data_IF_657601238907
#
_entry.id   IF_657601238907
#
_cell.length_a   1.000
_cell.length_b   1.000
_cell.length_c   1.000
_cell.angle_alpha   90.00
_cell.angle_beta   90.00
_cell.angle_gamma   90.00
#
_symmetry.space_group_name_H-M   'P 1'
#
loop_
_entity.id
_entity.type
_entity.pdbx_description
1 polymer ?
#
# COMPACT_ATOMS: atom_id res chain seq x y z
N UNK A 1 3.90 -16.11 7.77
CA UNK A 1 2.93 -14.65 7.43
C UNK A 1 2.65 -14.48 6.48
N UNK A 2 1.57 -14.41 5.84
CA UNK A 2 0.72 -13.24 4.48
C UNK A 2 0.24 -12.06 4.40
N UNK A 3 0.50 -11.55 4.01
CA UNK A 3 0.64 -9.90 3.99
C UNK A 3 -0.01 -9.03 2.63
N UNK A 4 -0.70 -9.26 3.02
CA UNK A 4 -1.40 -8.06 1.14
C UNK A 4 -0.71 -6.17 1.63
N UNK A 5 -0.08 -5.80 0.70
CA UNK A 5 0.27 -4.27 0.20
C UNK A 5 -0.92 -3.96 -0.09
N UNK A 6 -1.28 -2.76 -0.75
CA UNK A 6 -1.54 -1.68 -1.08
C UNK A 6 -1.99 0.10 -0.99
N UNK A 7 -2.08 0.74 -1.88
CA UNK A 7 -1.78 1.75 -1.39
C UNK A 7 -2.54 2.80 -2.20
N UNK A 8 -2.77 4.60 -2.49
CA UNK A 8 -3.18 5.23 -2.84
C UNK A 8 -4.61 5.13 -3.55
N UNK A 9 -5.68 4.70 -2.90
CA UNK A 9 -7.12 4.83 -2.41
C UNK A 9 -7.70 5.64 -3.51
N UNK A 10 -7.39 7.44 -2.85
CA UNK A 10 -7.35 8.38 -3.17
C UNK A 10 -9.56 8.39 -3.33
N UNK A 11 -10.21 7.72 -2.39
CA UNK A 11 -11.51 8.00 -2.47
C UNK A 11 -12.15 7.32 -3.32
N UNK A 12 -11.27 6.44 -3.90
CA UNK A 12 -11.71 6.01 -4.91
C UNK A 12 -12.32 4.12 -4.70
N UNK A 13 -13.66 3.84 -5.00
CA UNK A 13 -13.69 2.64 -4.06
C UNK A 13 -14.34 1.54 -5.09
N UNK A 14 -13.86 1.70 -6.35
CA UNK A 14 -13.88 0.42 -7.33
C UNK A 14 -13.28 -1.27 -7.02
N UNK A 15 -12.05 -0.87 -6.86
CA UNK A 15 -11.67 -1.91 -6.68
C UNK A 15 -11.45 -2.43 -5.12
N UNK A 16 -11.86 -2.05 -3.96
CA UNK A 16 -11.96 -2.44 -2.89
C UNK A 16 -12.70 -3.55 -2.84
N UNK A 17 -13.65 -3.68 -3.64
CA UNK A 17 -14.54 -4.91 -3.60
C UNK A 17 -13.85 -6.59 -4.22
N UNK A 18 -12.56 -6.11 -5.30
CA UNK A 18 -11.90 -6.99 -5.39
C UNK A 18 -10.79 -7.45 -4.64
N UNK A 19 -10.02 -6.49 -3.56
CA UNK A 19 -9.82 -6.72 -2.70
C UNK A 19 -10.18 -7.41 -1.36
N UNK A 20 -11.53 -7.24 -0.87
CA UNK A 20 -12.56 -8.22 0.00
C UNK A 20 -12.17 -9.33 -0.56
N UNK A 21 -12.83 -9.43 -2.12
CA UNK A 21 -12.78 -11.16 -2.16
C UNK A 21 -11.40 -11.95 -2.46
N UNK A 22 -10.47 -11.37 -2.50
CA UNK A 22 -9.35 -11.47 -2.64
C UNK A 22 -8.87 -12.21 -0.81
N UNK A 23 -8.90 -11.30 0.20
CA UNK A 23 -8.90 -11.25 1.24
C UNK A 23 -9.79 -12.74 1.47
N UNK A 24 -10.98 -12.37 1.45
CA UNK A 24 -11.81 -13.88 1.58
C UNK A 24 -11.50 -14.90 0.79
N UNK A 25 -10.94 -15.18 0.00
CA UNK A 25 -9.92 -15.98 -0.75
C UNK A 25 -8.74 -16.80 -0.40
N UNK A 26 -7.91 -15.82 0.63
CA UNK A 26 -6.77 -15.74 0.13
C UNK A 26 -5.70 -15.69 2.05
N UNK A 27 -6.67 -15.11 2.72
CA UNK A 27 -7.20 -15.00 4.09
C UNK A 27 -5.59 -14.44 4.96
N UNK A 28 -5.44 -13.18 4.16
CA UNK A 28 -4.31 -12.31 5.10
C UNK A 28 -4.28 -12.57 6.58
N UNK A 29 -2.99 -12.62 6.81
CA UNK A 29 -2.79 -12.53 8.21
C UNK A 29 -2.34 -11.01 8.68
N UNK A 30 -2.41 -10.14 7.85
CA UNK A 30 -2.10 -8.72 7.80
C UNK A 30 -2.62 -8.01 6.43
N UNK A 31 -3.46 -6.88 6.59
CA UNK A 31 -3.36 -5.67 5.20
C UNK A 31 -3.00 -4.80 5.89
N UNK A 32 -1.51 -4.30 4.69
CA UNK A 32 -0.50 -2.91 4.87
C UNK A 32 -1.96 -1.91 3.79
N UNK A 33 -1.89 -0.88 4.62
CA UNK A 33 -2.07 -0.06 3.52
C UNK A 33 -1.24 1.16 3.40
N UNK A 34 -0.78 1.99 2.42
CA UNK A 34 0.27 2.72 1.86
C UNK A 34 0.25 3.81 2.34
N UNK A 35 -1.02 4.19 2.49
CA UNK A 35 -1.64 6.08 2.49
C UNK A 35 -2.32 6.42 1.63
N UNK A 36 -2.57 7.49 1.36
CA UNK A 36 -3.43 8.36 0.70
C UNK A 36 -4.83 7.78 -0.02
N UNK A 37 -5.43 7.86 1.30
CA UNK A 37 -7.37 6.81 1.53
C UNK A 37 -7.83 7.43 1.22
N UNK A 38 -8.32 9.10 1.20
CA UNK A 38 -9.66 9.35 0.89
C UNK A 38 -9.42 10.75 -0.05
N UNK A 39 -8.63 11.47 -0.77
CA UNK A 39 -8.08 12.98 -1.44
C UNK A 39 -7.82 12.42 -2.59
N UNK A 40 -8.69 13.07 -3.85
CA UNK A 40 -7.47 13.19 -5.09
C UNK A 40 -7.07 14.11 -5.65
N UNK A 41 -7.42 15.72 -5.18
CA UNK A 41 -6.72 16.57 -4.68
C UNK A 41 -7.32 17.49 -5.65
N UNK A 42 -7.14 18.59 -6.22
CA UNK A 42 -8.02 20.34 -6.63
C UNK A 42 -8.67 19.67 -8.44
N UNK A 43 -7.17 19.26 -8.74
CA UNK A 43 -7.41 19.08 -10.30
C UNK A 43 -8.30 17.68 -10.94
N UNK A 44 -8.86 16.86 -10.18
CA UNK A 44 -9.14 15.47 -10.29
C UNK A 44 -10.84 15.63 -10.06
N UNK A 45 -11.19 16.70 -11.09
CA UNK A 45 -13.03 16.48 -10.75
C UNK A 45 -13.49 15.82 -11.27
N UNK A 46 -14.74 15.23 -11.04
CA UNK A 46 -15.24 14.06 -11.47
C UNK A 46 -15.11 12.84 -11.60
N UNK A 47 -13.84 11.87 -10.96
CA UNK A 47 -13.66 11.33 -10.69
C UNK A 47 -15.34 9.90 -10.52
N UNK A 48 -15.48 8.91 -11.57
CA UNK A 48 -15.76 7.81 -10.71
C UNK A 48 -16.14 7.24 -10.01
N UNK A 49 -17.04 6.56 -9.26
CA UNK A 49 -16.58 5.99 -7.99
C UNK A 49 -16.21 6.75 -7.06
N UNK A 50 -16.22 8.12 -6.50
CA UNK A 50 -15.33 8.53 -5.87
C UNK A 50 -16.42 8.61 -4.70
N UNK A 51 -15.92 8.00 -3.02
CA UNK A 51 -16.59 7.94 -2.08
C UNK A 51 -15.59 7.79 -1.33
N UNK A 52 -15.10 8.47 0.03
CA UNK A 52 -14.42 8.25 0.99
C UNK A 52 -14.81 7.84 2.07
N UNK A 53 -16.02 7.92 2.36
CA UNK A 53 -17.18 7.10 3.35
C UNK A 53 -17.08 5.82 2.93
N UNK A 54 -17.09 4.93 2.00
CA UNK A 54 -17.32 3.78 1.42
C UNK A 54 -15.88 3.42 1.50
N UNK A 55 -15.07 4.45 1.23
CA UNK A 55 -13.69 3.75 1.35
C UNK A 55 -13.31 3.82 3.03
N UNK A 56 -13.32 4.64 4.30
CA UNK A 56 -13.31 4.45 5.63
C UNK A 56 -14.46 2.72 5.97
N UNK A 57 -15.61 3.19 5.75
CA UNK A 57 -16.45 1.80 5.94
C UNK A 57 -15.28 0.14 6.04
N UNK A 58 -15.21 0.28 4.48
CA UNK A 58 -14.51 -0.90 4.01
C UNK A 58 -13.18 -1.29 4.86
N UNK A 59 -12.36 0.13 5.28
CA UNK A 59 -11.06 -0.28 5.56
C UNK A 59 -11.02 -0.67 7.40
N UNK A 60 -12.58 -0.07 8.04
CA UNK A 60 -12.89 -0.56 9.24
C UNK A 60 -13.33 -1.53 9.29
N UNK A 61 -13.59 -2.63 8.73
CA UNK A 61 -13.82 -4.33 8.23
C UNK A 61 -12.49 -4.94 9.13
N UNK A 62 -11.23 -3.73 8.40
CA UNK A 62 -10.32 -5.03 8.65
C UNK A 62 -9.47 -5.06 9.55
N UNK A 63 -9.94 -3.32 10.68
CA UNK A 63 -9.38 -2.53 12.04
C UNK A 63 -8.39 -3.77 12.95
N UNK A 64 -9.00 -5.27 13.11
CA UNK A 64 -7.89 -6.14 13.59
C UNK A 64 -6.69 -6.75 13.01
N UNK A 65 -6.60 -6.53 11.89
CA UNK A 65 -5.31 -7.30 10.83
C UNK A 65 -4.93 -5.67 10.35
N UNK A 66 -5.83 -4.66 10.63
CA UNK A 66 -5.11 -3.65 9.45
C UNK A 66 -4.00 -2.54 9.88
N UNK A 67 -3.43 -2.61 9.29
CA UNK A 67 -1.85 -1.70 9.30
C UNK A 67 -1.74 -0.03 8.45
N UNK A 68 -2.32 0.91 8.89
CA UNK A 68 -2.75 1.64 7.77
C UNK A 68 -1.50 3.22 8.08
N UNK A 69 -0.69 3.40 7.31
CA UNK A 69 0.03 4.75 7.10
C UNK A 69 -0.90 5.79 6.65
N UNK A 70 -0.25 6.84 6.69
CA UNK A 70 -0.67 8.36 6.63
C UNK A 70 -0.05 8.58 5.32
N UNK A 71 -0.40 9.15 4.00
CA UNK A 71 -0.12 9.50 2.86
C UNK A 71 0.19 10.77 2.88
N UNK A 72 0.87 12.01 2.07
CA UNK A 72 0.44 12.88 1.83
C UNK A 72 -0.38 13.82 1.33
N UNK A 73 -1.22 13.15 0.98
CA UNK A 73 -2.61 13.67 0.87
C UNK A 73 -3.88 13.37 2.14
N UNK A 74 -3.34 12.69 3.08
CA UNK A 74 -3.97 12.39 4.14
C UNK A 74 -4.18 13.61 5.65
N UNK A 75 -5.26 13.82 5.74
CA UNK A 75 -4.94 14.92 6.29
C UNK A 75 -5.46 14.71 7.97
N UNK A 76 -5.09 15.99 9.07
CA UNK A 76 -5.38 15.84 10.32
C UNK A 76 -6.88 15.34 10.34
N UNK A 77 -7.65 15.93 9.71
CA UNK A 77 -9.38 15.80 9.73
C UNK A 77 -9.63 14.02 8.84
N UNK A 78 -8.70 13.86 8.29
CA UNK A 78 -9.39 12.50 8.16
C UNK A 78 -8.70 11.53 8.94
N UNK A 79 -7.27 11.51 9.89
CA UNK A 79 -6.88 10.75 10.71
C UNK A 79 -8.08 10.39 11.90
N UNK A 80 -8.44 11.74 12.59
CA UNK A 80 -9.59 11.77 13.39
C UNK A 80 -10.87 10.95 13.06
N UNK A 81 -10.95 11.42 11.70
CA UNK A 81 -12.38 10.55 11.29
C UNK A 81 -12.34 9.08 10.93
N UNK A 82 -11.33 8.31 11.06
CA UNK A 82 -11.36 7.00 11.07
C UNK A 82 -11.32 6.37 11.69
N UNK A 83 -12.24 5.06 11.81
CA UNK A 83 -12.35 4.49 13.08
C UNK A 83 -11.44 3.25 13.16
N UNK A 84 -9.73 3.56 12.83
CA UNK A 84 -8.71 2.43 12.63
C UNK A 84 -7.50 3.36 12.84
N UNK A 85 -6.70 3.11 13.65
CA UNK A 85 -5.29 3.22 13.53
C UNK A 85 -4.49 4.04 12.41
N UNK A 86 -3.96 4.81 12.16
CA UNK A 86 -3.63 5.58 11.26
C UNK A 86 -2.22 5.88 11.80
N UNK A 87 -0.87 5.34 11.49
CA UNK A 87 0.08 5.16 11.84
C UNK A 87 0.78 6.43 10.68
N UNK A 88 1.87 7.67 11.79
CA UNK A 88 2.68 8.58 10.51
C UNK A 88 3.40 8.44 9.63
N UNK A 89 4.48 7.85 9.78
CA UNK A 89 5.60 7.95 8.96
C UNK A 89 6.28 6.69 8.47
N UNK A 90 6.13 5.54 9.16
CA UNK A 90 7.25 4.46 9.35
C UNK A 90 6.86 3.07 9.83
N UNK A 91 6.57 2.25 9.35
CA UNK A 91 6.15 1.19 10.22
C UNK A 91 7.21 0.39 9.89
N UNK A 92 7.83 -0.33 10.86
CA UNK A 92 8.69 -1.43 10.40
C UNK A 92 7.82 -2.96 11.08
N UNK A 93 7.85 -3.80 10.38
CA UNK A 93 7.00 -5.38 10.67
C UNK A 93 8.71 -5.85 10.68
N UNK A 94 8.96 -6.66 11.13
CA UNK A 94 9.67 -8.22 11.35
C UNK A 94 9.01 -9.26 11.05
N UNK A 95 9.19 -10.19 10.17
CA UNK A 95 8.81 -11.25 9.47
C UNK A 95 9.88 -12.88 8.96
N UNK A 96 9.75 -13.67 8.86
CA UNK A 96 10.47 -14.47 8.68
C UNK A 96 12.23 -14.18 8.92
N UNK A 97 12.50 -13.36 10.00
CA UNK A 97 13.62 -13.16 10.47
C UNK A 97 14.44 -11.55 8.98
N UNK A 98 13.57 -10.96 8.23
CA UNK A 98 13.47 -10.10 7.87
C UNK A 98 12.69 -8.62 8.24
N UNK A 99 13.40 -7.83 7.94
CA UNK A 99 12.63 -5.89 8.36
C UNK A 99 11.99 -5.75 7.16
N UNK A 100 11.02 -5.41 7.43
CA UNK A 100 9.87 -5.15 6.17
C UNK A 100 9.32 -3.69 6.53
N UNK A 101 10.38 -2.50 6.24
CA UNK A 101 9.92 -0.85 6.47
C UNK A 101 8.74 -0.76 5.63
N UNK A 102 7.53 -0.02 6.14
CA UNK A 102 6.40 0.49 5.37
C UNK A 102 6.20 1.58 5.61
N UNK A 103 6.21 2.13 4.77
CA UNK A 103 6.00 3.80 4.44
C UNK A 103 4.92 4.38 3.28
N UNK A 104 4.32 5.45 3.28
CA UNK A 104 3.71 5.96 1.87
C UNK A 104 5.02 6.27 0.94
N UNK A 105 5.76 6.85 1.03
CA UNK A 105 6.81 6.54 -0.22
C UNK A 105 7.38 8.59 -0.50
N UNK A 106 6.89 9.64 0.31
CA UNK A 106 7.16 11.04 -0.17
C UNK A 106 8.13 10.91 0.66
N UNK A 107 8.44 10.98 2.28
CA UNK A 107 9.51 11.27 2.71
C UNK A 107 11.08 10.23 2.41
N UNK A 108 10.76 8.42 3.15
CA UNK A 108 11.45 7.27 2.21
C UNK A 108 11.20 6.98 1.32
N UNK A 109 12.05 6.52 0.31
CA UNK A 109 12.08 6.20 -0.93
C UNK A 109 13.62 5.72 -1.43
N UNK A 110 13.63 5.14 -2.66
CA UNK A 110 14.57 4.84 -3.23
C UNK A 110 15.96 5.70 -3.34
N UNK A 111 15.28 7.30 -3.59
CA UNK A 111 16.59 8.77 -3.43
C UNK A 111 16.57 8.92 -1.95
N UNK A 112 15.82 8.65 -1.19
CA UNK A 112 15.93 8.95 0.74
C UNK A 112 15.61 7.73 1.40
N UNK A 113 16.82 6.82 1.28
CA UNK A 113 16.92 5.52 2.12
C UNK A 113 18.61 5.60 3.01
N UNK A 114 19.00 6.40 3.64
CA UNK A 114 20.23 6.54 4.02
C UNK A 114 20.16 5.78 5.46
N UNK A 115 18.98 6.55 6.16
CA UNK A 115 18.59 6.02 7.32
C UNK A 115 18.04 4.98 8.09
N UNK A 116 17.81 4.12 6.80
CA UNK A 116 17.42 2.65 7.07
C UNK A 116 18.15 1.79 6.89
N UNK A 117 18.68 0.28 7.60
CA UNK A 117 19.41 -0.43 7.71
C UNK A 117 19.36 -1.01 6.06
N UNK A 118 21.34 -1.51 6.08
CA UNK A 118 21.38 -2.40 5.02
C UNK A 118 20.23 -3.58 5.18
N UNK A 119 20.56 -4.52 4.04
CA UNK A 119 19.89 -5.98 3.88
C UNK A 119 18.06 -5.52 4.24
N UNK A 120 17.58 -4.08 4.18
CA UNK A 120 15.90 -4.00 4.47
C UNK A 120 15.38 -3.80 3.17
N UNK A 121 13.80 -4.33 3.50
CA UNK A 121 13.37 -3.94 2.37
C UNK A 121 12.80 -2.66 2.75
N UNK A 122 11.60 -2.10 1.96
CA UNK A 122 11.25 -0.66 2.09
C UNK A 122 9.73 -1.04 0.87
N UNK A 123 8.71 -1.02 1.49
CA UNK A 123 7.48 -0.99 0.89
C UNK A 123 6.89 -0.07 1.19
N UNK A 124 6.32 0.43 -0.11
CA UNK A 124 5.86 1.87 -0.30
C UNK A 124 4.83 2.07 -1.30
N UNK A 125 3.88 3.37 -1.58
CA UNK A 125 2.81 3.80 -2.75
C UNK A 125 3.34 5.14 -3.24
N UNK A 126 3.17 6.03 -3.74
CA UNK A 126 3.30 7.51 -3.50
C UNK A 126 3.13 7.83 -5.28
N UNK A 127 4.16 6.82 -6.24
CA UNK A 127 4.46 6.79 -6.83
C UNK A 127 3.23 6.23 -8.09
N UNK A 128 2.67 5.89 -7.61
CA UNK A 128 1.27 4.81 -8.43
C UNK A 128 1.87 4.28 -9.60
N UNK A 129 2.95 3.72 -9.67
CA UNK A 129 3.12 2.50 -10.95
C UNK A 129 4.23 1.58 -9.83
N UNK A 130 3.89 0.19 -10.25
CA UNK A 130 4.40 -0.50 -9.32
C UNK A 130 5.78 -0.99 -9.69
N UNK A 131 7.16 -1.19 -9.49
CA UNK A 131 8.61 -1.84 -9.49
C UNK A 131 9.00 -2.47 -8.20
N UNK A 132 10.21 -3.42 -8.26
CA UNK A 132 10.83 -4.00 -7.44
C UNK A 132 12.39 -3.60 -7.96
N UNK A 133 13.33 -3.23 -7.28
CA UNK A 133 14.41 -2.73 -7.45
C UNK A 133 15.19 -2.61 -6.66
N UNK A 134 16.95 -3.78 -6.83
CA UNK A 134 17.73 -3.74 -5.60
C UNK A 134 18.08 -2.23 -6.08
N UNK A 135 18.83 -1.51 -4.68
CA UNK A 135 19.80 -0.61 -5.01
C UNK A 135 20.52 -0.31 -3.25
N UNK A 136 21.74 -0.09 -2.87
CA UNK A 136 22.52 0.17 -2.13
C UNK A 136 22.33 -1.34 -0.84
N UNK A 137 22.11 -2.16 -1.06
CA UNK A 137 22.02 -3.71 -0.39
C UNK A 137 20.88 -3.75 0.36
N UNK A 138 19.57 -2.74 -0.52
CA UNK A 138 18.23 -3.05 0.05
C UNK A 138 17.22 -3.07 -0.83
N UNK A 139 16.14 -3.76 -0.76
CA UNK A 139 15.76 -3.71 -1.75
C UNK A 139 14.28 -3.10 -1.45
N UNK A 140 13.73 -2.01 -2.55
CA UNK A 140 12.98 -1.31 -2.58
C UNK A 140 11.56 -1.84 -3.56
N UNK A 141 10.45 -1.83 -2.86
CA UNK A 141 9.52 -1.95 -3.88
C UNK A 141 8.06 -1.36 -3.72
N UNK A 142 7.34 -0.81 -5.13
CA UNK A 142 6.55 -0.25 -5.09
C UNK A 142 5.26 -0.79 -5.33
N UNK A 143 4.42 -0.87 -4.81
CA UNK A 143 2.92 -1.44 -4.84
C UNK A 143 1.97 -1.12 -5.80
N UNK A 144 2.34 0.15 -6.29
CA UNK A 144 1.80 1.27 -6.80
C UNK A 144 0.47 1.56 -6.75
N UNK A 145 -0.84 2.10 -7.60
CA UNK A 145 -2.00 2.30 -6.67
C UNK A 145 -3.20 1.39 -6.87
N UNK A 146 -3.80 0.99 -5.99
CA UNK A 146 -5.11 0.32 -6.23
C UNK A 146 -6.51 1.22 -7.25
N UNK A 147 -6.07 2.48 -7.55
CA UNK A 147 -7.15 3.26 -8.03
C UNK A 147 -6.93 4.15 -9.04
N UNK A 148 -5.63 4.83 -8.81
CA UNK A 148 -5.03 5.63 -9.57
C UNK A 148 -3.66 5.88 -10.58
N UNK A 149 -3.35 4.81 -11.13
CA UNK A 149 -2.26 4.08 -11.84
C UNK A 149 -2.04 4.97 -12.90
N UNK A 150 -0.36 5.01 -12.66
CA UNK A 150 0.38 6.04 -13.59
C UNK A 150 1.10 5.33 -14.40
N UNK A 151 1.72 5.94 -15.36
CA UNK A 151 3.14 5.52 -16.35
C UNK A 151 2.31 4.12 -17.13
N UNK A 152 1.04 3.88 -17.51
CA UNK A 152 0.18 3.60 -18.48
C UNK A 152 0.44 1.84 -17.44
N UNK A 153 0.33 1.89 -16.25
CA UNK A 153 0.73 0.76 -15.40
C UNK A 153 -1.18 0.62 -14.98
N UNK A 154 -1.57 -0.80 -15.17
CA UNK A 154 -2.72 -1.19 -14.11
C UNK A 154 -2.63 -0.88 -12.95
N UNK A 155 -3.76 -0.87 -12.29
CA UNK A 155 -4.06 -0.89 -11.00
C UNK A 155 -3.34 -2.39 -9.98
N UNK A 156 -2.82 -1.91 -8.72
CA UNK A 156 -1.41 -2.94 -8.77
C UNK A 156 -2.14 -3.32 -6.86
N UNK A 157 -1.29 -4.40 -6.06
CA UNK A 157 -1.06 -4.81 -5.24
C UNK A 157 0.21 -5.63 -4.74
N UNK A 158 0.28 -5.97 -3.28
CA UNK A 158 1.52 -6.68 -3.78
C UNK A 158 1.10 -7.66 -2.15
N UNK A 159 1.76 -8.90 -2.62
CA UNK A 159 1.98 -10.27 -1.46
C UNK A 159 2.87 -10.58 -1.13
N UNK A 160 2.94 -10.30 -0.01
CA UNK A 160 4.19 -11.36 0.95
C UNK A 160 4.24 -12.91 1.58
N UNK A 161 4.27 -13.37 1.33
CA UNK A 161 4.29 -14.76 2.01
C UNK A 161 5.24 -15.61 1.24
N UNK A 162 6.31 -16.66 2.56
CA UNK A 162 7.33 -17.45 2.46
C UNK A 162 8.55 -16.86 1.47
N UNK A 163 8.96 -15.41 2.29
CA UNK A 163 10.46 -14.84 1.70
C UNK A 163 10.06 -14.26 0.16
N UNK A 164 8.76 -14.23 0.20
CA UNK A 164 8.54 -14.30 -1.58
C UNK A 164 7.49 -13.10 -1.66
N UNK A 165 7.66 -11.88 -1.71
CA UNK A 165 6.87 -10.38 -2.23
C UNK A 165 6.52 -10.52 -4.28
N UNK A 166 5.77 -10.87 -4.53
CA UNK A 166 4.66 -10.55 -5.80
C UNK A 166 4.03 -9.54 -6.08
N UNK A 167 4.32 -8.90 -6.64
CA UNK A 167 3.29 -7.99 -7.28
C UNK A 167 2.04 -8.11 -7.97
N UNK A 168 0.98 -8.18 -8.04
CA UNK A 168 0.17 -8.12 -8.89
C UNK A 168 -0.76 -6.93 -9.75
N UNK A 169 -1.11 -7.34 -10.88
CA UNK A 169 -2.09 -6.22 -11.56
C UNK A 169 -3.80 -6.97 -10.79
N UNK A 170 -4.73 -5.67 -11.02
CA UNK A 170 -5.93 -6.24 -10.18
C UNK A 170 -6.52 -7.40 -11.29
N UNK A 171 -6.02 -8.01 -12.35
CA UNK A 171 -6.60 -9.15 -13.15
C UNK A 171 -6.10 -10.59 -12.26
N UNK A 172 -5.28 -10.36 -11.27
CA UNK A 172 -4.66 -11.31 -10.77
C UNK A 172 -3.07 -11.90 -11.23
N UNK A 173 -2.82 -11.20 -12.17
CA UNK A 173 -1.58 -11.46 -12.70
C UNK A 173 -0.19 -11.11 -12.33
N UNK A 174 0.90 -11.91 -11.70
CA UNK A 174 1.68 -11.57 -11.37
C UNK A 174 2.69 -10.36 -12.54
N UNK A 175 2.92 -8.91 -11.96
CA UNK A 175 3.68 -8.29 -12.76
C UNK A 175 4.86 -8.25 -12.65
N UNK A 176 5.59 -8.05 -11.14
CA UNK A 176 7.11 -8.63 -10.53
C UNK A 176 6.80 -9.45 -9.65
N UNK A 177 8.55 -9.93 -9.51
CA UNK A 177 8.65 -11.02 -8.14
C UNK A 177 9.77 -10.49 -7.44
N UNK A 178 10.30 -11.21 -6.44
CA UNK A 178 11.35 -11.54 -5.71
C UNK A 178 11.23 -12.09 -4.48
N UNK A 179 12.39 -12.99 -4.08
CA UNK A 179 13.03 -13.99 -2.98
C UNK A 179 13.80 -12.58 -2.42
N UNK A 180 13.66 -12.52 -0.99
CA UNK A 180 14.01 -11.75 0.07
C UNK A 180 14.55 -12.55 0.49
#
# INVERSE_FOLDING_TARGET
MKILFFSDIHGIYTNLEYIKNLDIKENFDKIVVLGDLYYVGPNNDNIENFNSKKVKDFLTLYKDKLICLRGNCDSDVDIKASDFPICDKLVLIHVDNINIYCTHGNEYNIENSEKLENDSVLVYGHKHYPFIEKHNKKIFINVGSISLPKNNSNPSYGIYFEKTFNIYNIDGNITDKIII
#
